data_IF_990611914047
#
_entry.id   IF_990611914047
#
_cell.length_a   1.000
_cell.length_b   1.000
_cell.length_c   1.000
_cell.angle_alpha   90.00
_cell.angle_beta   90.00
_cell.angle_gamma   90.00
#
_symmetry.space_group_name_H-M   'P 1'
#
loop_
_entity.id
_entity.type
_entity.pdbx_description
1 polymer ?
#
# COMPACT_ATOMS: atom_id res chain seq x y z
N UNK A 1 -15.41 23.45 -8.31
CA UNK A 1 -15.28 22.91 -7.05
C UNK A 1 -16.98 22.41 -6.75
N UNK A 2 -17.57 21.19 -7.13
CA UNK A 2 -18.75 20.60 -6.78
C UNK A 2 -18.87 20.76 -5.68
N UNK A 3 -19.37 20.94 -4.57
CA UNK A 3 -19.72 20.36 -3.42
C UNK A 3 -19.92 18.77 -3.73
N UNK A 4 -19.51 18.15 -2.71
CA UNK A 4 -19.23 16.54 -2.52
C UNK A 4 -20.52 16.70 -1.96
N UNK A 5 -21.49 15.65 -2.37
CA UNK A 5 -23.14 15.21 -2.29
C UNK A 5 -22.96 14.65 -0.90
N UNK A 6 -23.43 14.61 0.46
CA UNK A 6 -23.13 14.48 1.53
C UNK A 6 -23.81 13.08 1.64
N UNK A 7 -22.61 12.18 1.76
CA UNK A 7 -22.85 11.25 1.73
C UNK A 7 -21.94 11.10 2.84
N UNK A 8 -22.59 9.91 3.82
CA UNK A 8 -21.33 9.45 5.33
C UNK A 8 -19.82 9.05 5.01
N UNK A 9 -19.06 9.51 5.37
CA UNK A 9 -17.77 8.46 4.80
C UNK A 9 -17.90 7.07 5.01
N UNK A 10 -16.84 6.50 4.69
CA UNK A 10 -16.29 5.10 4.64
C UNK A 10 -17.25 4.12 6.53
N UNK A 11 -17.64 3.31 6.63
CA UNK A 11 -17.87 2.57 8.02
C UNK A 11 -16.38 1.89 8.25
N UNK A 12 -16.14 2.36 9.41
CA UNK A 12 -14.85 1.53 10.08
C UNK A 12 -14.99 0.29 10.83
N UNK A 13 -14.49 -0.49 10.53
CA UNK A 13 -14.76 -2.38 10.75
C UNK A 13 -13.22 -2.90 11.17
N UNK A 14 -13.20 -3.76 11.90
CA UNK A 14 -12.45 -4.54 12.37
C UNK A 14 -12.42 -5.84 12.17
N UNK A 15 -10.91 -6.75 11.97
CA UNK A 15 -10.92 -8.38 12.35
C UNK A 15 -9.48 -8.46 13.02
N UNK A 16 -9.26 -10.40 12.90
CA UNK A 16 -8.53 -10.49 13.50
C UNK A 16 -7.41 -11.28 13.07
N UNK A 17 -6.32 -10.85 12.48
CA UNK A 17 -4.96 -11.85 11.97
C UNK A 17 -4.16 -12.27 12.98
N UNK A 18 -4.34 -13.71 13.21
CA UNK A 18 -3.42 -14.19 14.51
C UNK A 18 -3.81 -13.75 15.48
N UNK A 19 -3.17 -13.00 16.72
CA UNK A 19 -3.79 -11.98 17.64
C UNK A 19 -3.84 -10.71 17.74
N UNK A 20 -3.81 -10.21 16.30
CA UNK A 20 -3.91 -8.55 16.05
C UNK A 20 -5.18 -7.96 16.06
N UNK A 21 -5.48 -6.92 16.54
CA UNK A 21 -6.88 -6.82 16.07
C UNK A 21 -6.31 -5.51 14.75
N UNK A 22 -6.60 -6.17 13.43
CA UNK A 22 -6.28 -4.99 12.34
C UNK A 22 -7.83 -4.14 11.74
N UNK A 23 -7.73 -3.18 11.04
CA UNK A 23 -8.46 -2.05 11.41
C UNK A 23 -9.16 -2.12 9.33
N UNK A 24 -10.34 -2.25 8.85
CA UNK A 24 -10.62 -2.03 7.42
C UNK A 24 -11.58 -0.61 7.43
N UNK A 25 -11.85 -0.10 6.20
CA UNK A 25 -12.76 0.95 5.52
C UNK A 25 -13.54 -0.19 5.16
N UNK A 26 -15.10 0.20 5.25
CA UNK A 26 -16.31 -0.13 4.00
C UNK A 26 -17.04 1.04 3.62
N UNK A 27 -16.66 1.22 2.17
CA UNK A 27 -17.71 2.20 1.19
C UNK A 27 -18.79 1.91 1.05
N UNK A 28 -19.04 0.98 1.44
CA UNK A 28 -20.21 0.46 1.20
C UNK A 28 -20.75 -0.43 -0.62
N UNK A 29 -21.83 -0.54 -0.86
CA UNK A 29 -22.07 -1.32 -2.21
C UNK A 29 -22.13 -2.83 -1.72
N UNK A 30 -23.04 -3.68 -0.72
CA UNK A 30 -22.41 -4.72 -0.48
C UNK A 30 -23.66 -5.30 -1.73
N UNK A 31 -23.18 -6.20 -2.23
CA UNK A 31 -24.36 -7.14 -3.43
C UNK A 31 -23.25 -6.91 -4.63
N UNK A 32 -22.27 -5.90 -5.13
CA UNK A 32 -21.33 -5.40 -6.03
C UNK A 32 -20.24 -6.56 -5.80
N UNK A 33 -19.43 -6.86 -7.19
CA UNK A 33 -18.00 -7.67 -6.85
C UNK A 33 -17.40 -7.15 -6.28
N UNK A 34 -16.52 -7.81 -5.43
CA UNK A 34 -15.53 -6.83 -4.13
C UNK A 34 -14.43 -6.32 -5.00
N UNK A 35 -13.70 -5.19 -4.43
CA UNK A 35 -12.60 -4.59 -4.62
C UNK A 35 -11.64 -4.27 -3.60
N UNK A 36 -10.54 -4.96 -3.37
CA UNK A 36 -9.79 -4.16 -2.18
C UNK A 36 -8.87 -3.53 -2.51
N UNK A 37 -8.45 -1.97 -1.89
CA UNK A 37 -7.82 -1.39 -1.88
C UNK A 37 -6.36 -1.29 -0.95
N UNK A 38 -5.16 -1.65 -1.13
CA UNK A 38 -4.09 -2.08 -0.21
C UNK A 38 -3.18 -0.69 -0.35
N UNK A 39 -3.22 -0.09 0.74
CA UNK A 39 -2.03 0.95 0.55
C UNK A 39 -0.26 1.06 1.21
N UNK A 40 0.38 1.62 0.75
CA UNK A 40 1.93 1.63 0.85
C UNK A 40 1.86 1.99 2.14
N UNK A 41 3.54 1.77 2.38
CA UNK A 41 4.27 1.58 3.64
C UNK A 41 4.16 2.91 4.08
N UNK A 42 4.02 3.14 5.60
CA UNK A 42 3.92 4.49 6.31
C UNK A 42 2.54 5.52 6.00
N UNK A 43 1.51 4.82 5.28
CA UNK A 43 0.22 5.37 4.52
C UNK A 43 -0.85 4.76 5.69
N UNK A 44 -2.11 4.90 4.77
CA UNK A 44 -3.48 4.28 5.66
C UNK A 44 -4.05 4.30 4.98
N UNK A 45 -5.72 3.51 5.31
CA UNK A 45 -6.63 3.03 4.70
C UNK A 45 -7.65 4.27 3.64
N UNK A 46 -7.42 5.08 4.56
CA UNK A 46 -8.19 6.60 3.65
C UNK A 46 -7.59 7.49 2.56
N UNK A 47 -6.17 7.07 2.54
CA UNK A 47 -5.39 7.35 1.33
C UNK A 47 -6.21 7.20 0.23
N UNK A 48 -7.35 6.16 0.00
CA UNK A 48 -8.16 5.80 -1.15
C UNK A 48 -9.21 6.33 -0.92
N UNK A 49 -9.65 7.38 -0.23
CA UNK A 49 -11.61 7.75 -0.28
C UNK A 49 -11.67 8.46 -1.98
N UNK A 50 -10.70 9.09 -2.64
CA UNK A 50 -10.87 9.27 -3.91
C UNK A 50 -11.64 8.41 -4.89
N UNK A 51 -10.49 7.52 -4.59
CA UNK A 51 -10.57 6.36 -5.93
C UNK A 51 -11.72 5.45 -5.64
N UNK A 52 -12.09 5.03 -4.47
CA UNK A 52 -12.77 4.57 -3.71
C UNK A 52 -14.67 5.13 -4.18
N UNK A 53 -14.43 6.32 -3.78
CA UNK A 53 -15.97 6.95 -3.93
C UNK A 53 -16.02 6.80 -5.56
N UNK A 54 -15.44 7.52 -6.70
CA UNK A 54 -15.06 6.30 -8.29
C UNK A 54 -15.95 5.34 -8.42
N UNK A 55 -15.45 4.49 -7.63
CA UNK A 55 -15.37 3.07 -7.68
C UNK A 55 -16.45 2.29 -7.42
N UNK A 56 -16.41 2.98 -5.91
CA UNK A 56 -18.24 1.87 -5.34
C UNK A 56 -19.86 2.03 -6.22
N UNK A 57 -19.93 3.18 -7.15
CA UNK A 57 -20.49 2.68 -7.82
C UNK A 57 -20.28 1.50 -8.76
N UNK A 58 -19.33 0.43 -8.93
CA UNK A 58 -19.55 -0.24 -9.78
C UNK A 58 -19.05 -1.36 -8.75
N UNK A 59 -18.47 -1.29 -7.74
CA UNK A 59 -17.58 -2.73 -6.87
C UNK A 59 -18.16 -1.98 -5.52
N UNK A 60 -18.62 -3.56 -4.17
CA UNK A 60 -18.16 -2.86 -3.27
C UNK A 60 -16.54 -3.12 -2.51
N UNK A 61 -16.34 -1.72 -2.14
CA UNK A 61 -14.83 -1.17 -2.05
C UNK A 61 -14.44 -1.29 -0.59
N UNK A 62 -13.43 -1.97 -0.33
CA UNK A 62 -13.22 -1.92 1.17
C UNK A 62 -11.55 -1.49 1.22
N UNK A 63 -10.72 -0.71 2.22
CA UNK A 63 -9.56 -1.06 2.21
C UNK A 63 -9.08 -0.90 3.55
N UNK A 64 -8.05 -2.08 4.03
CA UNK A 64 -7.59 -2.20 5.42
C UNK A 64 -6.36 -0.86 5.54
N UNK A 65 -6.49 -1.21 6.60
CA UNK A 65 -4.93 -0.26 7.09
C UNK A 65 -4.09 -1.91 8.00
N UNK A 66 -2.59 -1.58 6.72
CA UNK A 66 -1.96 -2.54 7.02
C UNK A 66 -1.45 -2.74 8.63
N UNK A 67 -0.77 -3.87 9.46
CA UNK A 67 -0.32 -3.78 10.83
C UNK A 67 0.70 -2.82 10.58
N UNK A 68 0.92 -2.55 11.77
CA UNK A 68 1.44 -1.21 12.31
C UNK A 68 1.28 -0.14 11.42
N UNK A 69 -0.25 0.22 10.93
CA UNK A 69 -0.27 1.36 10.44
C UNK A 69 -1.72 1.90 10.62
N UNK A 70 -2.44 2.83 10.51
CA UNK A 70 -3.29 3.57 10.30
C UNK A 70 -4.17 3.51 12.07
N UNK A 71 -5.34 2.32 12.26
CA UNK A 71 -5.72 2.27 13.12
C UNK A 71 -6.02 0.82 13.37
N UNK A 72 -5.53 0.25 12.59
CA UNK A 72 -4.44 -1.01 12.95
C UNK A 72 -3.62 -1.73 14.79
N UNK A 73 -3.54 -2.83 14.87
CA UNK A 73 -2.89 -2.63 15.79
C UNK A 73 -1.07 -3.04 15.42
N UNK A 74 -0.61 -2.62 16.19
CA UNK A 74 1.32 -2.61 16.26
C UNK A 74 1.61 -4.36 16.57
N UNK A 75 2.46 -4.56 15.41
CA UNK A 75 3.05 -5.92 15.51
C UNK A 75 4.07 -6.15 16.77
N UNK A 76 3.97 -7.41 18.38
CA UNK A 76 4.73 -7.36 19.22
C UNK A 76 5.71 -8.11 18.77
N UNK A 77 6.86 -7.44 18.69
CA UNK A 77 8.21 -8.31 18.46
C UNK A 77 8.44 -8.02 16.71
N UNK A 78 7.67 -6.59 16.29
CA UNK A 78 8.16 -6.17 15.02
C UNK A 78 8.01 -6.94 13.91
N UNK A 79 7.43 -8.05 13.63
CA UNK A 79 6.76 -8.78 12.73
C UNK A 79 6.08 -8.22 11.86
N UNK A 80 6.95 -7.68 11.03
CA UNK A 80 6.65 -6.77 9.44
C UNK A 80 7.20 -7.31 8.35
N UNK A 81 7.39 -8.63 7.92
CA UNK A 81 7.69 -9.30 7.09
C UNK A 81 6.29 -9.33 6.00
N UNK A 82 7.07 -9.78 4.62
CA UNK A 82 6.21 -9.76 3.55
C UNK A 82 4.94 -10.86 3.56
N UNK A 83 5.51 -12.26 4.38
CA UNK A 83 4.39 -13.47 4.38
C UNK A 83 3.54 -12.39 5.59
N UNK A 84 3.63 -11.97 6.90
CA UNK A 84 2.94 -11.61 7.64
C UNK A 84 1.89 -10.65 7.08
N UNK A 85 1.92 -9.92 6.39
CA UNK A 85 1.28 -8.98 5.41
C UNK A 85 0.70 -9.64 4.36
N UNK A 86 0.49 -10.31 3.67
CA UNK A 86 0.08 -11.27 2.75
C UNK A 86 -0.95 -12.52 3.44
N UNK A 87 -0.28 -12.87 4.61
CA UNK A 87 -1.64 -13.50 5.64
C UNK A 87 -2.59 -12.36 6.19
N UNK A 88 -1.98 -11.39 6.31
CA UNK A 88 -3.51 -10.51 6.80
C UNK A 88 -4.33 -10.26 5.37
N UNK A 89 -3.85 -9.79 4.39
CA UNK A 89 -4.42 -10.24 3.61
C UNK A 89 -5.60 -11.15 3.15
N UNK A 90 -4.77 -11.88 3.17
CA UNK A 90 -5.80 -13.68 3.19
C UNK A 90 -6.97 -13.56 4.36
N UNK A 91 -6.29 -13.24 5.23
CA UNK A 91 -7.39 -13.39 5.98
C UNK A 91 -8.56 -12.76 6.39
N UNK A 92 -8.56 -10.94 5.74
CA UNK A 92 -8.97 -9.82 5.73
C UNK A 92 -10.39 -10.55 4.85
N UNK A 93 -9.93 -11.24 3.62
CA UNK A 93 -10.36 -11.83 2.28
C UNK A 93 -11.34 -12.49 2.65
N UNK A 94 -10.61 -13.90 3.65
CA UNK A 94 -11.33 -14.79 4.61
C UNK A 94 -13.09 -14.24 5.33
N UNK A 95 -12.14 -13.42 6.10
CA UNK A 95 -13.44 -12.72 7.27
C UNK A 95 -14.64 -11.75 6.17
N UNK A 96 -13.82 -11.03 5.18
CA UNK A 96 -15.46 -10.77 4.25
C UNK A 96 -16.13 -11.54 3.05
N UNK A 97 -15.49 -13.04 2.93
CA UNK A 97 -16.43 -13.92 2.77
C UNK A 97 -16.46 -13.79 1.58
N UNK A 98 -15.38 -13.43 0.14
CA UNK A 98 -15.94 -13.08 -0.76
C UNK A 98 -14.52 -13.29 -1.80
N UNK A 99 -15.13 -14.29 -2.98
CA UNK A 99 -13.95 -14.54 -4.30
C UNK A 99 -14.82 -15.17 -5.25
N UNK A 100 -14.15 -14.63 -6.50
CA UNK A 100 -13.32 -13.86 -6.65
C UNK A 100 -13.06 -12.10 -6.43
N UNK A 101 -12.05 -12.04 -6.13
CA UNK A 101 -11.94 -10.27 -5.69
C UNK A 101 -10.77 -9.67 -6.63
N UNK A 102 -11.68 -8.36 -7.35
CA UNK A 102 -10.49 -7.41 -7.74
C UNK A 102 -9.33 -6.73 -6.59
N UNK A 103 -8.07 -6.66 -6.99
CA UNK A 103 -7.03 -6.11 -5.33
C UNK A 103 -6.10 -4.91 -6.55
N UNK A 104 -6.28 -3.74 -5.72
CA UNK A 104 -5.28 -2.80 -6.42
C UNK A 104 -4.76 -2.06 -4.99
N UNK A 105 -3.25 -2.44 -5.22
CA UNK A 105 -2.50 -1.75 -4.42
C UNK A 105 -1.20 -1.27 -4.62
N UNK A 106 -1.00 0.12 -3.95
CA UNK A 106 0.44 1.01 -3.75
C UNK A 106 1.69 0.86 -3.15
N UNK A 107 3.08 0.88 -3.54
CA UNK A 107 4.12 0.30 -3.15
C UNK A 107 3.83 -0.99 -2.50
N UNK A 108 4.39 -1.25 -1.21
CA UNK A 108 4.48 -1.85 -0.18
C UNK A 108 2.68 -3.00 -0.24
N UNK A 109 1.96 -2.45 -0.06
CA UNK A 109 0.11 -2.93 -0.91
C UNK A 109 0.54 -3.80 -2.14
N UNK A 110 1.19 -2.93 -2.89
CA UNK A 110 1.06 -2.74 -4.66
C UNK A 110 2.04 -4.69 -4.82
N UNK A 111 3.15 -4.62 -3.85
CA UNK A 111 3.93 -6.38 -3.28
C UNK A 111 2.91 -7.15 -2.35
N UNK A 112 2.01 -7.03 -1.83
CA UNK A 112 1.18 -7.56 -1.12
C UNK A 112 0.44 -8.24 -1.93
N UNK A 113 -0.37 -7.61 -2.97
CA UNK A 113 -1.25 -8.23 -3.87
C UNK A 113 -0.55 -8.77 -4.61
N UNK A 114 0.35 -8.61 -5.39
CA UNK A 114 1.28 -9.25 -6.34
C UNK A 114 1.32 -11.06 -5.85
N UNK A 115 2.17 -10.88 -4.47
CA UNK A 115 2.41 -12.33 -3.91
C UNK A 115 0.87 -12.64 -3.53
N UNK A 116 -0.24 -12.63 -3.11
CA UNK A 116 -1.19 -12.58 -3.18
C UNK A 116 -1.80 -13.45 -4.03
N UNK A 117 -1.82 -12.88 -5.02
CA UNK A 117 -2.09 -13.25 -6.35
C UNK A 117 -1.39 -14.29 -7.18
N UNK A 118 -0.31 -14.49 -6.87
CA UNK A 118 0.67 -15.69 -7.32
C UNK A 118 0.28 -17.26 -6.17
N UNK A 119 0.31 -16.53 -5.00
CA UNK A 119 -0.66 -17.80 -4.28
C UNK A 119 -1.71 -18.48 -4.79
N UNK A 120 -2.74 -17.75 -4.50
CA UNK A 120 -3.95 -17.40 -4.89
C UNK A 120 -4.44 -17.39 -6.39
N UNK A 121 -3.90 -17.97 -7.29
CA UNK A 121 -4.35 -17.14 -8.80
C UNK A 121 -5.89 -17.63 -8.82
N UNK A 122 -6.43 -18.46 -8.75
CA UNK A 122 -8.08 -18.88 -8.93
C UNK A 122 -8.72 -17.75 -8.14
N UNK A 123 -8.33 -16.87 -7.33
CA UNK A 123 -9.07 -16.19 -6.12
C UNK A 123 -9.29 -14.52 -6.80
N UNK A 124 -8.80 -14.50 -7.76
CA UNK A 124 -8.22 -12.94 -8.69
C UNK A 124 -9.32 -12.78 -10.05
N UNK A 125 -9.77 -11.90 -9.83
CA UNK A 125 -10.55 -11.28 -11.25
C UNK A 125 -9.24 -10.35 -12.01
N UNK A 126 -8.53 -9.53 -11.49
CA UNK A 126 -8.07 -8.82 -11.78
C UNK A 126 -7.17 -7.83 -10.74
N UNK A 127 -5.88 -7.87 -10.73
CA UNK A 127 -4.75 -6.99 -9.98
C UNK A 127 -4.02 -5.53 -10.65
N UNK A 128 -4.36 -4.85 -10.18
CA UNK A 128 -3.51 -3.18 -10.19
C UNK A 128 -2.13 -3.46 -8.77
N UNK A 129 -1.18 -2.92 -9.45
CA UNK A 129 0.13 -2.86 -8.63
C UNK A 129 0.50 -1.63 -9.44
N UNK A 130 0.48 -0.46 -8.19
CA UNK A 130 0.50 0.94 -8.65
C UNK A 130 2.35 1.01 -7.73
N UNK A 131 3.51 1.44 -8.83
CA UNK A 131 4.86 1.17 -8.15
C UNK A 131 5.00 0.03 -6.88
N UNK A 132 4.34 -0.96 -7.44
CA UNK A 132 4.58 -2.40 -6.45
C UNK A 132 5.50 -3.51 -6.65
N UNK A 133 6.25 -3.40 -7.08
CA UNK A 133 7.28 -4.54 -7.41
C UNK A 133 8.66 -5.30 -6.56
N UNK A 134 8.11 -3.86 -5.30
CA UNK A 134 9.42 -3.70 -4.05
C UNK A 134 10.68 -3.31 -4.72
N UNK A 135 11.83 -3.66 -4.12
CA UNK A 135 12.93 -2.97 -4.25
C UNK A 135 13.11 -2.93 -5.72
N UNK A 136 13.78 -2.03 -6.13
CA UNK A 136 14.81 -2.24 -7.49
C UNK A 136 15.87 -3.07 -7.87
N UNK A 137 16.41 -3.56 -8.56
CA UNK A 137 17.06 -4.63 -8.92
C UNK A 137 17.96 -4.59 -8.30
N UNK A 138 18.79 -3.16 -8.55
CA UNK A 138 20.32 -2.84 -8.02
C UNK A 138 20.29 -2.67 -6.53
N UNK A 139 19.34 -1.99 -5.65
CA UNK A 139 19.41 -1.64 -4.61
C UNK A 139 19.12 -3.86 -3.97
N UNK A 140 18.50 -3.93 -4.23
CA UNK A 140 18.77 -5.50 -3.95
C UNK A 140 20.12 -6.45 -4.22
N UNK A 141 20.21 -6.15 -5.20
CA UNK A 141 21.90 -6.53 -5.10
C UNK A 141 22.93 -6.41 -4.25
N UNK A 142 22.76 -4.20 -3.71
CA UNK A 142 23.87 -3.94 -3.55
C UNK A 142 23.93 -4.68 -1.91
N UNK A 143 22.85 -4.66 -1.15
CA UNK A 143 21.89 -4.81 0.13
C UNK A 143 22.23 -6.94 -0.05
N UNK A 144 22.33 -7.60 -0.70
CA UNK A 144 22.41 -8.56 -1.02
C UNK A 144 23.97 -9.15 -1.05
N UNK A 145 24.83 -8.42 -1.65
CA UNK A 145 25.96 -8.27 -2.02
C UNK A 145 27.12 -8.67 -0.59
N UNK A 146 26.28 -8.05 -0.22
CA UNK A 146 26.74 -7.76 1.74
C UNK A 146 27.27 -9.21 2.23
N UNK A 147 28.10 -9.71 3.37
CA UNK A 147 27.74 -10.93 4.38
C UNK A 147 26.62 -10.58 4.98
N UNK A 148 26.72 -12.27 5.65
CA UNK A 148 25.55 -12.15 6.41
C UNK A 148 25.90 -11.58 7.49
N UNK A 149 26.67 -11.64 8.14
CA UNK A 149 27.35 -11.13 9.29
C UNK A 149 27.05 -9.48 9.37
N UNK A 150 27.56 -8.94 8.38
CA UNK A 150 27.22 -7.40 8.40
C UNK A 150 25.49 -7.35 8.20
N UNK A 151 24.58 -8.02 7.66
CA UNK A 151 23.54 -7.33 7.43
C UNK A 151 23.03 -7.68 8.25
N UNK A 152 23.33 -8.84 9.09
CA UNK A 152 22.98 -8.96 10.71
C UNK A 152 23.27 -8.10 11.74
N UNK A 153 24.35 -7.85 11.41
CA UNK A 153 25.37 -6.25 12.48
C UNK A 153 24.26 -5.25 12.45
N UNK A 154 23.84 -5.00 10.85
CA UNK A 154 23.03 -3.82 10.65
C UNK A 154 21.68 -3.66 11.32
N UNK A 155 21.20 -5.08 10.76
CA UNK A 155 19.71 -5.11 11.36
C UNK A 155 19.86 -5.01 13.21
N UNK A 156 20.85 -5.70 13.98
CA UNK A 156 20.37 -5.64 15.03
C UNK A 156 20.73 -4.48 15.59
N UNK A 157 21.47 -3.19 14.91
CA UNK A 157 21.97 -2.24 15.60
C UNK A 157 21.01 -0.99 14.98
N UNK A 158 20.37 -1.11 13.88
CA UNK A 158 18.94 -1.26 13.91
C UNK A 158 17.30 -1.28 15.05
N UNK A 159 17.69 -2.58 15.59
CA UNK A 159 16.39 -2.66 16.30
C UNK A 159 16.56 -1.93 17.64
N UNK A 160 18.24 -2.60 17.89
CA UNK A 160 18.11 -1.38 19.56
C UNK A 160 18.80 0.29 19.32
N UNK A 161 18.23 0.65 18.23
CA UNK A 161 18.07 2.69 17.98
C UNK A 161 16.20 2.72 18.11
N UNK A 162 16.16 1.99 17.59
CA UNK A 162 14.24 2.18 17.54
C UNK A 162 13.33 2.55 18.89
N UNK A 163 14.04 1.75 19.62
CA UNK A 163 13.28 1.93 21.25
C UNK A 163 13.32 3.10 22.22
N UNK A 164 14.67 3.90 21.82
CA UNK A 164 15.32 4.87 21.86
C UNK A 164 14.72 6.16 21.17
N UNK A 165 13.96 6.01 20.08
CA UNK A 165 13.70 6.75 18.79
C UNK A 165 12.19 7.37 19.17
N UNK A 166 11.67 8.10 20.13
CA UNK A 166 10.11 9.02 20.39
C UNK A 166 10.03 8.81 18.70
N UNK A 167 8.85 8.76 18.31
CA UNK A 167 8.32 9.30 17.39
C UNK A 167 8.22 10.45 17.18
N UNK A 168 8.25 10.74 15.73
CA UNK A 168 8.43 12.75 15.71
C UNK A 168 6.79 13.24 16.05
N UNK A 169 7.31 14.06 17.11
CA UNK A 169 5.94 14.54 17.56
C UNK A 169 5.35 16.19 16.70
N UNK A 170 4.53 17.02 16.25
CA UNK A 170 4.22 18.10 15.84
C UNK A 170 3.64 18.65 16.94
N UNK A 171 3.55 20.27 17.48
CA UNK A 171 2.45 20.37 17.97
C UNK A 171 0.99 21.04 17.46
N UNK A 172 1.18 20.86 16.03
CA UNK A 172 0.03 21.43 15.10
C UNK A 172 -0.58 20.32 13.94
N UNK A 173 -1.34 19.97 13.74
CA UNK A 173 -2.12 19.70 12.55
C UNK A 173 -1.20 20.59 10.90
N UNK A 174 -1.34 21.72 11.27
CA UNK A 174 -0.33 22.57 10.28
C UNK A 174 1.04 22.00 10.12
N UNK A 175 1.78 21.74 11.49
CA UNK A 175 2.92 21.43 11.37
C UNK A 175 3.41 19.74 10.82
N UNK A 176 2.23 19.10 10.92
CA UNK A 176 2.21 17.30 10.33
C UNK A 176 1.97 18.00 8.73
N UNK A 177 0.85 18.58 8.48
CA UNK A 177 0.62 19.01 6.88
C UNK A 177 1.68 19.57 6.44
N UNK A 178 2.61 20.39 7.11
CA UNK A 178 3.74 21.06 6.52
C UNK A 178 5.22 20.17 5.95
N UNK A 179 5.27 19.55 7.06
CA UNK A 179 6.13 17.60 7.12
C UNK A 179 5.62 16.84 5.57
N UNK A 180 4.17 16.68 5.61
CA UNK A 180 3.55 15.81 4.74
C UNK A 180 4.06 16.89 3.08
N UNK A 181 3.66 17.94 3.06
CA UNK A 181 3.80 18.56 1.83
C UNK A 181 5.16 18.77 1.25
N UNK A 182 6.21 18.99 2.44
CA UNK A 182 7.98 18.68 2.30
C UNK A 182 8.34 17.44 1.75
N UNK A 183 7.87 16.37 2.26
CA UNK A 183 7.94 15.20 1.95
C UNK A 183 7.65 14.58 0.53
N UNK A 184 6.40 15.11 0.16
CA UNK A 184 5.72 14.71 -1.05
C UNK A 184 5.24 16.09 -1.92
N UNK A 185 6.26 15.93 -2.66
CA UNK A 185 6.47 17.66 -3.35
C UNK A 185 5.63 17.69 -5.01
N UNK A 186 5.29 16.62 -4.90
CA UNK A 186 4.16 16.23 -6.30
C UNK A 186 2.27 16.09 -5.55
N UNK A 187 1.92 16.26 -4.21
CA UNK A 187 1.10 16.53 -3.68
C UNK A 187 0.01 17.91 -3.92
N UNK A 188 -1.43 18.11 -4.06
CA UNK A 188 -2.19 19.08 -4.14
C UNK A 188 -2.25 19.62 -2.38
N UNK A 189 -2.08 20.70 -2.09
CA UNK A 189 -2.33 21.20 -0.79
C UNK A 189 -3.55 20.34 -0.19
N UNK A 190 -4.53 20.29 -0.69
CA UNK A 190 -5.63 19.42 -0.26
C UNK A 190 -5.78 18.36 -0.07
N UNK A 191 -4.72 17.46 -0.98
CA UNK A 191 -4.58 16.26 -0.67
C UNK A 191 -3.20 15.91 0.72
N UNK A 192 -2.31 16.70 0.74
CA UNK A 192 -1.63 16.58 1.78
C UNK A 192 -2.12 16.82 3.10
N UNK A 193 -2.94 17.62 2.93
CA UNK A 193 -3.89 17.85 4.37
C UNK A 193 -4.92 16.79 4.11
N UNK A 194 -5.84 16.61 3.95
CA UNK A 194 -6.80 14.78 3.57
C UNK A 194 -6.06 13.78 4.20
N UNK A 195 -4.65 13.20 3.64
CA UNK A 195 -3.73 12.19 4.25
C UNK A 195 -3.15 12.29 5.38
N UNK A 196 -3.11 13.98 5.71
CA UNK A 196 -2.43 14.54 7.09
C UNK A 196 -3.35 14.32 8.14
N UNK A 197 -5.00 14.24 8.06
CA UNK A 197 -6.09 14.61 9.29
C UNK A 197 -5.97 13.20 9.26
N UNK A 198 -5.82 12.03 8.29
CA UNK A 198 -6.33 10.92 8.35
C UNK A 198 -4.92 9.87 9.03
N UNK A 199 -3.91 10.27 8.44
CA UNK A 199 -2.73 10.02 9.28
C UNK A 199 -2.39 10.13 10.62
N UNK A 200 -2.98 10.94 11.19
CA UNK A 200 -1.82 11.31 12.37
C UNK A 200 -2.99 10.77 13.30
N UNK A 201 -2.63 10.86 14.77
CA UNK A 201 -3.31 10.59 16.07
C UNK A 201 -2.69 11.63 17.13
N UNK A 202 -4.04 12.58 17.44
CA UNK A 202 -3.40 13.06 18.77
C UNK A 202 -3.54 12.79 19.81
N UNK A 203 -1.91 13.46 20.67
CA UNK A 203 -1.30 12.69 21.95
C UNK A 203 -1.95 13.02 23.30
N UNK A 204 -1.82 12.34 24.45
CA UNK A 204 -2.20 12.88 25.35
C UNK A 204 -1.35 14.66 25.92
N UNK A 205 -0.33 14.68 25.47
CA UNK A 205 0.55 16.10 25.75
C UNK A 205 -0.15 17.26 24.72
N UNK A 206 -1.46 16.63 23.54
CA UNK A 206 -1.78 18.01 23.11
C UNK A 206 -1.48 17.52 21.74
N UNK A 207 -0.10 17.18 21.44
CA UNK A 207 0.85 17.02 20.35
C UNK A 207 -0.08 15.84 19.52
N UNK A 208 1.16 15.87 17.99
CA UNK A 208 0.33 14.88 17.00
C UNK A 208 1.89 14.26 16.69
N UNK A 209 1.41 13.01 16.24
CA UNK A 209 2.10 11.72 15.78
C UNK A 209 1.79 11.09 14.47
N UNK A 210 2.33 10.81 13.72
CA UNK A 210 1.85 9.60 12.57
C UNK A 210 1.67 8.22 13.30
N UNK A 211 0.28 7.70 12.54
CA UNK A 211 -0.32 6.71 12.69
C UNK A 211 0.39 5.54 12.12
N UNK A 212 2.16 5.18 12.53
CA UNK A 212 2.44 3.97 11.74
C UNK A 212 3.99 3.86 12.74
N UNK A 213 3.96 2.88 13.36
CA UNK A 213 4.77 1.63 14.26
C UNK A 213 6.13 2.04 13.65
N UNK A 214 7.31 2.72 14.16
CA UNK A 214 8.33 3.10 13.61
C UNK A 214 9.32 1.91 13.10
N UNK A 215 8.98 0.33 13.78
CA UNK A 215 9.53 -0.87 13.47
C UNK A 215 9.18 -1.30 12.13
N UNK A 216 8.37 -0.97 10.94
CA UNK A 216 7.65 -0.95 9.81
C UNK A 216 8.93 -0.98 9.16
N UNK A 217 10.09 0.37 9.37
CA UNK A 217 11.33 0.13 8.60
C UNK A 217 12.15 -0.44 8.33
N UNK A 218 12.20 -1.34 9.48
CA UNK A 218 13.04 -2.47 9.85
C UNK A 218 13.50 -4.01 9.33
N UNK A 219 13.58 -3.81 8.04
CA UNK A 219 13.89 -4.81 7.64
C UNK A 219 14.44 -6.25 7.79
N UNK A 220 14.31 -7.59 7.65
CA UNK A 220 15.00 -7.96 8.37
C UNK A 220 16.20 -8.56 7.77
N UNK A 221 16.96 -9.16 7.77
CA UNK A 221 18.73 -9.58 7.52
C UNK A 221 18.85 -10.46 6.69
N UNK A 222 17.71 -11.25 6.07
CA UNK A 222 17.72 -12.09 5.05
C UNK A 222 17.84 -12.10 3.97
N UNK A 223 18.19 -12.67 3.41
CA UNK A 223 18.24 -12.36 1.74
C UNK A 223 16.75 -12.45 1.06
N UNK A 224 16.43 -11.40 0.10
CA UNK A 224 14.85 -11.17 -0.33
C UNK A 224 14.89 -12.40 -1.52
N UNK A 225 14.00 -13.32 -1.23
CA UNK A 225 13.89 -14.07 -2.27
C UNK A 225 13.28 -14.03 -3.77
N UNK A 226 14.81 -13.48 -4.86
CA UNK A 226 13.69 -12.68 -6.17
C UNK A 226 13.05 -13.84 -6.66
N UNK A 227 14.13 -14.91 -6.88
CA UNK A 227 13.74 -16.19 -7.93
C UNK A 227 11.91 -16.51 -7.22
N UNK A 228 11.81 -16.78 -6.19
CA UNK A 228 10.87 -16.85 -5.46
C UNK A 228 9.58 -16.06 -5.76
N UNK A 229 9.89 -14.79 -5.55
CA UNK A 229 8.87 -13.53 -5.93
C UNK A 229 8.45 -13.58 -7.44
N UNK A 230 9.59 -14.13 -8.62
CA UNK A 230 9.18 -13.76 -9.88
C UNK A 230 8.55 -14.79 -10.34
N UNK A 231 8.73 -15.91 -9.79
CA UNK A 231 8.14 -17.40 -9.88
C UNK A 231 6.14 -17.39 -9.64
N UNK A 232 6.38 -16.16 -8.63
CA UNK A 232 4.92 -16.12 -7.50
C UNK A 232 4.30 -15.39 -8.82
N UNK A 233 5.18 -13.89 -9.74
CA UNK A 233 4.20 -13.41 -10.70
C UNK A 233 3.99 -14.19 -11.90
N UNK A 234 4.89 -15.32 -11.98
CA UNK A 234 4.25 -16.25 -13.47
C UNK A 234 3.16 -17.03 -12.55
N UNK A 235 2.97 -17.50 -11.53
CA UNK A 235 1.68 -18.29 -11.72
C UNK A 235 0.45 -17.43 -11.86
N UNK A 236 0.43 -16.04 -11.85
CA UNK A 236 -0.88 -15.05 -11.85
C UNK A 236 -1.40 -15.25 -13.15
N UNK A 237 -2.75 -15.54 -12.82
CA UNK A 237 -3.69 -16.13 -14.36
C UNK A 237 -4.48 -14.85 -14.97
N UNK A 238 -4.95 -13.79 -13.44
CA UNK A 238 -5.43 -12.81 -13.95
C UNK A 238 -4.93 -11.72 -14.51
N UNK A 239 -5.44 -10.64 -15.09
CA UNK A 239 -4.86 -9.78 -16.18
C UNK A 239 -4.37 -8.27 -14.90
N UNK A 240 -3.39 -8.59 -15.21
CA UNK A 240 -1.91 -7.35 -14.42
C UNK A 240 -2.15 -5.96 -14.93
N UNK A 241 -2.44 -4.48 -14.23
CA UNK A 241 -1.96 -3.43 -14.36
C UNK A 241 -0.62 -3.49 -13.94
N UNK A 242 0.03 -2.67 -14.19
CA UNK A 242 1.85 -2.15 -13.72
C UNK A 242 1.45 -0.48 -14.10
N UNK A 243 1.43 0.44 -12.99
CA UNK A 243 1.44 1.68 -12.83
C UNK A 243 2.46 2.13 -12.20
N UNK A 244 3.10 3.20 -12.80
CA UNK A 244 4.26 3.79 -12.70
C UNK A 244 4.73 5.36 -13.01
N UNK A 245 4.95 6.18 -11.84
CA UNK A 245 5.06 7.78 -12.02
C UNK A 245 6.40 7.96 -12.54
N UNK A 246 6.61 8.36 -13.80
CA UNK A 246 8.32 8.80 -14.60
C UNK A 246 8.64 9.58 -14.21
N UNK A 247 8.18 10.33 -12.91
CA UNK A 247 9.07 10.78 -11.55
C UNK A 247 9.83 10.38 -10.81
N UNK A 248 8.85 8.91 -10.56
CA UNK A 248 9.04 8.10 -9.27
C UNK A 248 11.01 7.43 -9.20
N UNK A 249 11.50 7.39 -8.00
CA UNK A 249 12.54 6.68 -7.86
C UNK A 249 12.42 5.32 -8.16
N UNK A 250 11.59 4.68 -8.45
CA UNK A 250 11.17 3.25 -8.50
C UNK A 250 11.80 2.98 -9.75
N UNK A 251 12.57 1.62 -10.22
CA UNK A 251 12.41 1.50 -11.11
C UNK A 251 11.98 1.14 -12.39
N UNK A 252 11.81 1.54 -13.51
CA UNK A 252 10.94 0.79 -14.70
C UNK A 252 11.00 -0.15 -14.90
N UNK A 253 9.76 -0.99 -14.78
CA UNK A 253 9.53 -2.61 -14.90
C UNK A 253 9.59 -3.07 -16.23
N UNK A 254 9.64 -2.13 -17.12
CA UNK A 254 10.30 -3.24 -18.05
C UNK A 254 11.44 -3.22 -19.14
N UNK A 255 11.60 -2.03 -18.55
CA UNK A 255 13.42 -1.52 -18.69
C UNK A 255 14.32 -2.57 -18.12
N UNK A 256 14.01 -2.60 -16.58
CA UNK A 256 14.61 -3.59 -15.67
C UNK A 256 14.14 -4.73 -15.84
N UNK A 257 13.45 -5.47 -16.77
CA UNK A 257 13.05 -6.78 -17.28
C UNK A 257 12.09 -7.25 -16.56
N UNK A 258 11.66 -6.72 -15.40
CA UNK A 258 10.52 -7.80 -14.34
C UNK A 258 9.10 -7.65 -14.86
N UNK A 259 9.08 -6.95 -15.86
CA UNK A 259 6.88 -7.23 -16.17
C UNK A 259 7.65 -8.44 -16.70
N UNK A 260 8.62 -8.59 -17.41
CA UNK A 260 8.49 -10.09 -18.44
C UNK A 260 8.10 -11.26 -17.44
N UNK A 261 7.96 -11.08 -16.28
CA UNK A 261 7.44 -12.39 -15.44
C UNK A 261 6.46 -12.59 -15.42
N UNK A 262 5.17 -11.05 -15.81
CA UNK A 262 4.50 -11.47 -15.94
C UNK A 262 3.07 -12.24 -17.34
N UNK A 263 2.40 -13.03 -17.11
CA UNK A 263 1.66 -13.64 -18.38
C UNK A 263 1.00 -12.66 -19.04
N UNK A 264 0.13 -12.00 -18.51
CA UNK A 264 -0.63 -10.90 -18.93
C UNK A 264 -1.04 -9.80 -18.06
N UNK A 265 -0.20 -8.79 -18.91
CA UNK A 265 -0.35 -7.63 -18.18
C UNK A 265 -0.06 -6.05 -19.31
N UNK A 266 -1.11 -5.45 -18.36
CA UNK A 266 -0.69 -3.63 -19.15
C UNK A 266 0.17 -2.70 -18.40
N UNK A 267 0.64 -2.07 -19.22
CA UNK A 267 1.92 -1.07 -18.67
C UNK A 267 1.70 0.20 -18.88
N UNK A 268 1.33 1.37 -17.65
CA UNK A 268 0.83 2.34 -17.52
C UNK A 268 2.08 3.60 -16.82
N UNK A 269 2.72 4.07 -18.20
CA UNK A 269 3.40 5.03 -17.15
C UNK A 269 2.93 6.70 -17.14
N UNK A 270 3.06 7.21 -15.86
CA UNK A 270 2.32 8.82 -16.01
C UNK A 270 2.43 9.88 -15.73
N UNK A 271 2.59 10.84 -16.91
CA UNK A 271 3.61 11.66 -17.14
C UNK A 271 3.42 12.68 -15.59
N UNK A 272 4.57 13.36 -15.15
CA UNK A 272 4.56 14.60 -14.09
C UNK A 272 3.99 13.84 -12.50
N UNK A 273 3.99 12.47 -12.27
CA UNK A 273 3.72 11.37 -11.10
C UNK A 273 4.91 10.91 -10.60
N UNK A 274 5.31 11.49 -9.08
CA UNK A 274 5.93 11.25 -8.39
C UNK A 274 6.05 9.10 -7.87
N UNK A 275 5.85 8.75 -6.52
CA UNK A 275 5.60 7.56 -6.08
C UNK A 275 4.24 7.44 -5.92
N UNK A 276 3.80 7.93 -5.58
CA UNK A 276 1.75 8.44 -5.61
C UNK A 276 1.16 8.45 -6.21
N UNK A 277 1.31 7.88 -7.78
CA UNK A 277 1.00 7.85 -9.00
C UNK A 277 -0.55 8.61 -8.95
N UNK A 278 -1.44 7.63 -7.92
CA UNK A 278 -2.66 7.81 -7.67
C UNK A 278 -3.42 9.32 -6.72
N UNK A 279 -2.17 9.73 -6.29
CA UNK A 279 -2.50 11.37 -6.31
C UNK A 279 -2.19 12.10 -6.97
N UNK A 280 -0.57 12.60 -6.97
CA UNK A 280 -0.46 13.06 -8.11
C UNK A 280 -0.50 13.28 -9.31
N UNK A 281 -1.57 12.13 -10.13
CA UNK A 281 -1.86 12.76 -11.21
C UNK A 281 -3.51 11.86 -11.46
N UNK A 282 -4.31 12.08 -10.53
CA UNK A 282 -5.38 11.25 -10.26
C UNK A 282 -6.43 10.94 -11.39
N UNK A 283 -7.00 12.20 -12.34
CA UNK A 283 -8.00 11.82 -13.49
C UNK A 283 -6.89 10.72 -14.40
N UNK A 284 -5.91 11.08 -14.63
CA UNK A 284 -5.08 10.21 -15.64
C UNK A 284 -4.87 9.40 -14.82
N UNK A 285 -4.64 8.78 -13.38
CA UNK A 285 -4.36 6.79 -13.16
C UNK A 285 -6.15 6.49 -13.11
N UNK A 286 -7.11 7.39 -12.62
CA UNK A 286 -8.30 6.73 -13.07
C UNK A 286 -9.00 6.88 -14.45
N UNK A 287 -8.22 7.82 -15.36
CA UNK A 287 -8.44 6.60 -16.57
C UNK A 287 -7.79 5.44 -17.10
N UNK A 288 -6.35 5.39 -16.52
CA UNK A 288 -6.06 4.09 -16.42
C UNK A 288 -6.74 3.33 -16.03
N UNK A 289 -7.11 3.17 -14.79
CA UNK A 289 -7.73 2.02 -14.05
C UNK A 289 -9.17 1.67 -14.25
N UNK A 290 -9.61 2.68 -14.53
CA UNK A 290 -11.06 2.86 -15.53
C UNK A 290 -11.23 2.17 -16.23
N UNK A 291 -10.18 2.51 -17.73
CA UNK A 291 -10.33 1.08 -18.47
C UNK A 291 -9.90 0.21 -18.20
N UNK A 292 -8.82 -0.36 -17.60
CA UNK A 292 -8.60 -1.57 -17.14
C UNK A 292 -9.47 -2.41 -16.61
N UNK A 293 -9.96 -1.94 -15.46
CA UNK A 293 -11.64 -2.30 -15.04
C UNK A 293 -12.84 -2.79 -15.68
N UNK A 294 -12.71 -2.15 -16.98
CA UNK A 294 -14.05 -2.16 -17.59
C UNK A 294 -15.31 -1.47 -16.96
N UNK A 295 -14.99 -0.03 -16.55
CA UNK A 295 -15.43 1.13 -16.12
C UNK A 295 -15.30 2.47 -16.35
N UNK A 296 -17.02 3.25 -16.52
CA UNK A 296 -16.73 4.65 -16.68
C UNK A 296 -15.22 5.03 -15.83
N UNK A 297 -14.62 6.19 -15.80
CA UNK A 297 -13.86 6.33 -15.04
C UNK A 297 -14.71 8.03 -14.63
#
# INVERSE_FOLDING_TARGET
>A
MTEAAGGMGPTSHSFFSQRLRLHYVDYGSEGKPLLVLVHGGQDHCRNWDFVAERLRKHYHVIAPDLRGHGDSAWAIGSQYGMPEYVLDLAQLLRHVGEAPVTLVGHSLGGAIVLHYAGIYPQNLVKVCAIEGLGPPPELIKDVQGKPIEERMQTWIETMQSLPGRKPREYASLADAEARMRSANPHLSPAMAKHLTIHGVVRLENGNYTWKFDNYVRAWGPYRYDVEGVQRLWGRIQSPVLLVRGAESWASNPVTDGRATFFRDYTYAEVEKAGHWVHHDRFEVFMGHLGSFLGVAS
#
